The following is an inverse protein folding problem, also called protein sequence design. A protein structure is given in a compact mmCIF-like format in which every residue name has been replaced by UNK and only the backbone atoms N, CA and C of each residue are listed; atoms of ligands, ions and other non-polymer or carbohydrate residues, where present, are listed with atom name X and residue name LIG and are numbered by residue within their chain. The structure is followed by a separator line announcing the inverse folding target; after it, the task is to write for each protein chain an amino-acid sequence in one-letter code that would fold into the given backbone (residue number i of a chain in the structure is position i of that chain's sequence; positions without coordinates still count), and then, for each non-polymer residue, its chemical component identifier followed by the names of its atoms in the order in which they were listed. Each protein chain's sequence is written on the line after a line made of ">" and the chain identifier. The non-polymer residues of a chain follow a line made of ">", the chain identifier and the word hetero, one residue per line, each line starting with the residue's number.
data_IF_603632202169
#
_entry.id   IF_603632202169
#
_cell.length_a   1.000
_cell.length_b   1.000
_cell.length_c   1.000
_cell.angle_alpha   90.00
_cell.angle_beta   90.00
_cell.angle_gamma   90.00
#
_symmetry.space_group_name_H-M   'P 1'
#
loop_
_entity.id
_entity.type
_entity.pdbx_description
1 polymer ?
#
# COMPACT_ATOMS: atom_id res chain seq x y z
N UNK A 1 -6.68 6.77 17.87
CA UNK A 1 -6.58 5.30 17.64
C UNK A 1 -4.96 6.22 16.52
N UNK A 2 -3.79 5.92 17.09
CA UNK A 2 -2.34 6.00 16.25
C UNK A 2 -2.48 5.65 15.19
N UNK A 3 -2.90 6.23 14.10
CA UNK A 3 -2.91 4.52 12.73
C UNK A 3 -1.38 4.19 12.65
N UNK A 4 -0.87 2.93 13.09
CA UNK A 4 0.12 2.39 13.04
C UNK A 4 0.38 1.20 12.13
N UNK A 5 1.24 2.27 10.97
CA UNK A 5 1.74 2.19 9.84
C UNK A 5 3.00 2.44 9.72
N UNK A 6 3.65 1.95 10.66
CA UNK A 6 5.03 1.78 10.65
C UNK A 6 5.48 0.84 11.47
N UNK A 7 6.43 -0.05 10.63
CA UNK A 7 7.99 -0.58 11.38
C UNK A 7 8.54 -0.93 10.10
N UNK A 8 8.04 -0.88 8.89
CA UNK A 8 8.23 -1.66 7.93
C UNK A 8 9.77 -1.26 7.37
N UNK A 9 10.51 -2.25 7.51
CA UNK A 9 12.12 -1.99 6.98
C UNK A 9 12.38 -3.28 6.42
N UNK A 10 13.51 -3.20 5.50
CA UNK A 10 13.92 -4.57 4.56
C UNK A 10 15.17 -4.78 4.51
N UNK A 11 16.42 -3.21 4.99
CA UNK A 11 17.50 -3.41 5.54
C UNK A 11 18.59 -3.07 3.99
N UNK A 12 17.84 -2.22 3.37
CA UNK A 12 18.54 -2.26 1.66
C UNK A 12 19.09 -0.56 1.92
N UNK A 13 18.68 0.22 0.80
CA UNK A 13 19.39 1.68 0.53
C UNK A 13 18.24 2.33 1.55
N UNK A 14 18.67 2.85 2.85
CA UNK A 14 17.34 3.60 3.88
C UNK A 14 17.01 4.96 3.17
N UNK A 15 17.98 5.61 2.34
CA UNK A 15 16.93 6.61 2.05
C UNK A 15 15.86 6.52 0.89
N UNK A 16 15.87 5.51 0.15
CA UNK A 16 15.10 4.62 -0.96
C UNK A 16 13.91 4.07 -0.17
N UNK A 17 14.25 3.59 1.24
CA UNK A 17 13.43 2.54 1.73
C UNK A 17 12.30 4.02 2.77
N UNK A 18 12.95 5.31 3.35
CA UNK A 18 11.96 6.52 3.61
C UNK A 18 11.44 7.16 2.98
N UNK A 19 11.53 7.11 1.64
CA UNK A 19 10.78 7.93 0.04
C UNK A 19 9.50 6.89 -0.05
N UNK A 20 9.61 5.73 0.33
CA UNK A 20 8.80 4.66 -0.11
C UNK A 20 7.54 4.49 0.80
N UNK A 21 8.16 4.73 2.38
CA UNK A 21 7.40 4.62 3.30
C UNK A 21 6.70 6.02 3.52
N UNK A 22 7.63 7.13 3.10
CA UNK A 22 6.36 8.17 3.64
C UNK A 22 5.52 8.16 2.44
N UNK A 23 5.20 8.34 1.02
CA UNK A 23 4.60 8.00 0.28
C UNK A 23 3.53 7.23 0.23
N UNK A 24 3.68 5.87 1.06
CA UNK A 24 3.14 4.94 1.69
C UNK A 24 2.01 5.25 2.47
N UNK A 25 2.57 5.72 3.97
CA UNK A 25 2.07 6.53 4.90
C UNK A 25 0.93 8.08 4.21
N UNK A 26 1.57 8.24 4.00
CA UNK A 26 0.75 9.45 3.51
C UNK A 26 -0.77 9.41 2.46
N UNK A 27 -0.34 8.16 1.40
CA UNK A 27 -1.67 7.35 0.58
C UNK A 27 -2.48 6.98 2.09
N UNK A 28 -1.98 5.94 2.50
CA UNK A 28 -2.85 5.24 3.80
C UNK A 28 -3.69 6.44 4.73
N UNK A 29 -3.03 7.39 5.23
CA UNK A 29 -3.15 7.98 6.17
C UNK A 29 -4.80 8.91 5.53
N UNK A 30 -4.23 9.00 4.30
CA UNK A 30 -5.13 10.15 3.38
C UNK A 30 -6.50 9.11 2.88
N UNK A 31 -6.04 7.63 2.26
CA UNK A 31 -7.56 7.42 2.19
C UNK A 31 -8.11 6.56 3.40
N UNK A 32 -7.34 6.54 4.98
CA UNK A 32 -8.25 6.26 5.71
C UNK A 32 -9.15 6.99 6.41
N UNK A 33 -8.50 8.26 6.13
CA UNK A 33 -9.79 9.29 6.87
C UNK A 33 -10.96 10.13 6.14
N UNK A 34 -10.53 9.73 4.31
CA UNK A 34 -11.24 10.22 3.67
C UNK A 34 -12.21 9.40 3.65
N UNK A 35 -11.68 7.83 3.43
CA UNK A 35 -13.60 6.84 3.42
C UNK A 35 -13.58 6.60 5.19
N UNK A 36 -13.27 6.88 5.60
CA UNK A 36 -13.58 7.35 7.24
C UNK A 36 -13.67 6.07 7.68
N UNK A 37 -12.15 5.43 7.32
CA UNK A 37 -12.39 3.49 8.02
C UNK A 37 -11.99 3.54 9.20
N UNK A 38 -12.35 4.75 10.16
CA UNK A 38 -12.28 4.84 11.86
C UNK A 38 -13.81 4.80 12.19
N UNK A 39 -14.53 4.93 11.27
CA UNK A 39 -16.62 4.57 11.41
C UNK A 39 -16.19 3.14 11.32
N UNK A 40 -16.59 2.36 10.30
CA UNK A 40 -15.94 0.91 10.40
C UNK A 40 -16.12 0.29 11.90
N UNK A 41 -16.77 -1.13 11.89
CA UNK A 41 -16.62 -2.49 12.63
C UNK A 41 -14.76 -2.29 13.18
N UNK A 42 -14.39 -2.23 14.50
CA UNK A 42 -13.42 -2.96 14.79
C UNK A 42 -12.69 -3.84 14.11
N UNK A 43 -13.33 -5.30 13.53
CA UNK A 43 -13.05 -6.23 12.63
C UNK A 43 -12.61 -5.47 11.24
N UNK A 44 -13.85 -5.09 10.66
CA UNK A 44 -13.26 -4.42 9.43
C UNK A 44 -11.85 -3.13 9.60
N UNK A 45 -11.52 -2.37 10.42
CA UNK A 45 -10.76 -1.64 10.55
C UNK A 45 -9.28 -2.31 10.87
N UNK A 46 -9.20 -3.80 11.52
CA UNK A 46 -8.43 -4.76 11.72
C UNK A 46 -7.73 -5.74 9.90
N UNK A 47 -9.36 -5.33 9.43
CA UNK A 47 -8.67 -6.41 7.66
C UNK A 47 -8.05 -5.26 6.98
N UNK A 48 -8.67 -3.87 7.39
CA UNK A 48 -7.75 -2.88 6.37
C UNK A 48 -6.29 -2.25 7.50
N UNK A 49 -6.53 -2.56 8.38
CA UNK A 49 -5.25 -2.41 8.94
C UNK A 49 -3.82 -3.17 8.49
N UNK A 50 -4.20 -4.27 8.84
CA UNK A 50 -3.51 -5.60 8.66
C UNK A 50 -3.24 -5.54 6.85
N UNK A 51 -4.20 -5.49 6.06
CA UNK A 51 -4.00 -5.72 4.50
C UNK A 51 -2.97 -4.16 4.15
N UNK A 52 -3.59 -3.24 4.91
CA UNK A 52 -2.42 -2.00 4.20
C UNK A 52 -1.14 -2.25 4.80
N UNK A 53 -0.92 -2.98 5.91
CA UNK A 53 0.52 -3.38 6.34
C UNK A 53 0.99 -4.38 5.35
N UNK A 54 0.68 -5.07 5.45
CA UNK A 54 1.56 -6.23 3.92
C UNK A 54 2.08 -5.48 3.01
N UNK A 55 0.65 -4.88 2.20
CA UNK A 55 1.33 -3.73 1.08
C UNK A 55 2.31 -2.90 1.30
N UNK A 56 2.35 -2.39 2.33
CA UNK A 56 3.39 -1.31 2.76
C UNK A 56 5.18 -2.25 2.80
N UNK A 57 4.53 -3.20 3.67
CA UNK A 57 5.82 -4.33 4.16
C UNK A 57 6.52 -5.34 2.13
N UNK A 58 5.36 -5.74 1.32
CA UNK A 58 5.85 -5.63 0.09
C UNK A 58 6.45 -4.98 -0.47
N UNK A 59 5.69 -3.84 -0.97
CA UNK A 59 6.40 -2.61 -1.86
C UNK A 59 7.78 -2.20 -1.38
N UNK A 60 7.78 -1.77 0.09
CA UNK A 60 9.12 -1.43 0.44
C UNK A 60 10.11 -2.24 0.49
N UNK A 61 10.19 -3.65 0.18
CA UNK A 61 10.79 -5.00 -0.09
C UNK A 61 11.09 -4.78 -1.70
N UNK A 62 10.04 -4.80 -2.71
CA UNK A 62 10.25 -4.20 -3.77
C UNK A 62 11.16 -2.95 -4.16
N UNK A 63 10.92 -2.29 -3.43
CA UNK A 63 11.70 -0.97 -3.85
C UNK A 63 13.42 -0.88 -3.33
N UNK A 64 13.72 -1.96 -2.26
CA UNK A 64 15.47 -2.00 -2.01
C UNK A 64 15.71 -3.36 -2.23
N UNK A 65 14.85 -4.40 -2.51
CA UNK A 65 15.59 -6.09 -2.03
C UNK A 65 16.57 -6.69 -3.47
N UNK A 66 16.58 -5.68 -4.74
CA UNK A 66 17.42 -5.87 -5.68
C UNK A 66 17.67 -4.31 -6.22
N UNK A 67 18.76 -3.61 -5.95
CA UNK A 67 18.74 -2.45 -6.42
C UNK A 67 19.22 -1.93 -8.08
N UNK A 68 19.10 -3.16 -8.33
CA UNK A 68 18.93 -3.20 -10.34
C UNK A 68 17.36 -3.47 -11.07
N UNK A 69 16.84 -3.73 -9.85
CA UNK A 69 15.32 -4.13 -10.56
C UNK A 69 14.99 -2.75 -11.21
N UNK A 70 14.03 -3.03 -11.73
CA UNK A 70 12.89 -2.24 -12.28
C UNK A 70 12.38 -1.65 -11.22
N UNK A 71 11.64 -2.16 -10.07
CA UNK A 71 11.36 -1.27 -8.49
C UNK A 71 12.30 -0.68 -8.14
N UNK A 72 13.62 -0.86 -8.15
CA UNK A 72 14.31 -0.11 -7.12
C UNK A 72 14.75 1.35 -8.25
N UNK A 73 14.39 1.62 -9.41
CA UNK A 73 13.86 2.53 -9.74
C UNK A 73 12.74 3.28 -10.09
N UNK A 74 12.07 3.11 -10.26
CA UNK A 74 10.48 3.62 -10.14
C UNK A 74 10.33 4.98 -9.00
N UNK A 75 9.39 6.03 -8.92
CA UNK A 75 8.74 6.86 -8.33
C UNK A 75 8.50 5.93 -7.04
N UNK A 76 7.67 5.81 -5.56
CA UNK A 76 7.27 5.56 -5.28
C UNK A 76 5.85 5.96 -5.63
N UNK A 77 5.03 6.10 -6.51
CA UNK A 77 3.72 6.38 -7.31
C UNK A 77 3.61 5.64 -8.22
N UNK A 78 4.97 5.49 -9.38
CA UNK A 78 5.35 4.48 -9.61
C UNK A 78 5.49 2.83 -10.03
N UNK A 79 5.98 2.70 -8.19
CA UNK A 79 5.97 1.37 -7.76
C UNK A 79 4.54 1.18 -7.56
N UNK A 80 3.90 1.76 -6.57
CA UNK A 80 2.16 1.32 -6.61
C UNK A 80 1.82 1.20 -7.99
N UNK A 81 2.06 2.21 -8.85
CA UNK A 81 0.86 1.53 -9.66
C UNK A 81 1.16 0.39 -10.65
N UNK A 82 2.86 0.16 -10.70
CA UNK A 82 3.11 -1.37 -11.08
C UNK A 82 2.75 -2.03 -10.71
N UNK A 83 2.03 -2.60 -9.38
CA UNK A 83 2.00 -3.90 -8.17
C UNK A 83 0.54 -4.06 -7.82
N UNK A 84 -0.31 -2.41 -7.82
CA UNK A 84 -1.61 -2.25 -7.79
C UNK A 84 -2.50 -1.94 -8.63
N UNK A 85 -3.50 -2.85 -9.06
CA UNK A 85 -4.82 -1.76 -9.77
C UNK A 85 -5.99 -2.44 -9.13
N UNK A 86 -7.48 -1.84 -10.44
CA UNK A 86 -8.12 -1.98 -9.42
C UNK A 86 -9.07 -3.26 -9.13
N UNK A 87 -8.67 -4.16 -9.82
CA UNK A 87 -8.67 -5.24 -9.11
C UNK A 87 -7.88 -6.39 -8.19
N UNK A 88 -6.70 -6.35 -8.20
CA UNK A 88 -5.64 -7.35 -7.53
C UNK A 88 -4.45 -6.17 -6.74
N UNK A 89 -3.84 -6.58 -6.27
CA UNK A 89 -2.33 -6.15 -5.28
C UNK A 89 -1.36 -7.46 -5.97
N UNK A 90 -0.52 -6.90 -5.37
CA UNK A 90 0.92 -8.15 -4.98
C UNK A 90 0.66 -9.43 -4.49
N UNK A 91 1.02 -10.60 -4.46
CA UNK A 91 0.59 -11.59 -4.05
C UNK A 91 1.50 -12.37 -2.72
N UNK A 92 0.54 -12.54 -1.93
CA UNK A 92 1.02 -12.63 -0.25
C UNK A 92 1.16 -14.01 -0.21
N UNK A 93 0.62 -15.15 -0.50
CA UNK A 93 0.72 -16.16 -0.24
C UNK A 93 0.05 -17.17 -1.27
N UNK A 94 0.89 -18.02 -2.48
CA UNK A 94 0.59 -18.95 -3.56
C UNK A 94 -0.69 -19.99 -3.25
N UNK A 95 -1.23 -20.05 -1.64
CA UNK A 95 -1.64 -21.38 -0.98
C UNK A 95 -2.84 -20.81 -0.04
N UNK A 96 -2.99 -19.43 -0.20
CA UNK A 96 -4.15 -18.67 0.76
C UNK A 96 -4.97 -17.88 -0.25
N UNK A 97 -5.56 -18.57 -1.28
CA UNK A 97 -6.44 -17.88 -1.52
C UNK A 97 -7.61 -16.70 -1.30
N UNK A 98 -7.71 -17.24 0.85
CA UNK A 98 -8.86 -16.48 1.10
C UNK A 98 -7.84 -14.86 1.77
N UNK A 99 -6.85 -15.17 2.04
CA UNK A 99 -6.07 -13.76 2.44
C UNK A 99 -5.76 -13.26 1.27
N UNK A 100 -5.69 -13.57 0.10
CA UNK A 100 -5.70 -12.85 -1.31
C UNK A 100 -6.53 -12.21 -1.92
N UNK A 101 -7.98 -12.95 -1.73
CA UNK A 101 -9.01 -12.60 -2.05
C UNK A 101 -8.84 -11.20 -1.21
N UNK A 102 -9.25 -10.93 0.14
CA UNK A 102 -9.23 -9.98 0.83
C UNK A 102 -8.55 -8.95 1.02
N UNK A 103 -6.96 -8.88 0.41
CA UNK A 103 -5.92 -8.39 0.18
C UNK A 103 -6.08 -7.56 -0.94
N UNK A 104 -6.54 -8.51 -2.27
CA UNK A 104 -6.92 -7.86 -3.80
C UNK A 104 -8.20 -6.55 -3.35
N UNK A 105 -9.08 -6.88 -2.86
CA UNK A 105 -10.21 -6.01 -2.36
C UNK A 105 -9.91 -4.66 -1.60
N UNK A 106 -9.07 -4.97 -0.65
CA UNK A 106 -8.21 -3.45 -0.15
C UNK A 106 -7.45 -2.88 -1.36
N UNK A 107 -6.64 -3.20 -1.61
CA UNK A 107 -6.15 -2.90 -2.62
C UNK A 107 -6.45 -2.25 -4.01
N UNK A 108 -7.63 -2.48 -4.46
CA UNK A 108 -8.49 -2.02 -5.62
C UNK A 108 -9.05 -0.88 -4.66
N UNK A 109 -9.48 -0.88 -4.11
CA UNK A 109 -10.18 -0.02 -2.73
C UNK A 109 -8.87 1.23 -2.93
N UNK A 110 -7.59 1.19 -2.80
CA UNK A 110 -6.74 2.20 -2.50
C UNK A 110 -6.35 2.83 -3.97
N UNK A 111 -6.34 1.81 -4.61
CA UNK A 111 -6.02 2.13 -6.15
C UNK A 111 -6.88 3.35 -6.58
N UNK A 112 -8.53 2.73 -7.07
CA UNK A 112 -9.39 3.63 -6.98
C UNK A 112 -9.42 5.16 -6.68
N UNK A 113 -9.35 5.08 -4.94
CA UNK A 113 -9.17 6.27 -4.33
C UNK A 113 -7.50 6.83 -4.65
N UNK A 114 -6.62 6.73 -5.10
CA UNK A 114 -5.74 7.37 -5.97
C UNK A 114 -6.31 7.68 -7.16
N UNK A 115 -6.72 6.69 -8.10
CA UNK A 115 -6.81 7.54 -9.36
C UNK A 115 -8.24 8.43 -9.00
N UNK A 116 -8.84 8.72 -7.70
CA UNK A 116 -9.90 9.47 -7.89
C UNK A 116 -9.34 11.04 -7.83
N UNK A 117 -8.23 10.70 -6.63
CA UNK A 117 -7.82 12.04 -6.19
C UNK A 117 -7.16 12.37 -7.16
N UNK A 118 -6.31 11.76 -7.79
CA UNK A 118 -5.63 12.39 -9.24
C UNK A 118 -6.28 13.09 -10.26
N UNK A 119 -7.69 12.75 -10.54
CA UNK A 119 -8.15 13.25 -11.09
C UNK A 119 -9.07 14.44 -10.60
N UNK A 120 -9.06 14.90 -9.64
CA UNK A 120 -9.87 16.02 -8.90
C UNK A 120 -8.56 17.03 -8.41
N UNK A 121 -7.07 16.83 -8.76
CA UNK A 121 -5.65 17.75 -8.57
C UNK A 121 -6.23 18.09 -10.04
N UNK A 122 -6.10 17.68 -10.89
CA UNK A 122 -5.93 18.07 -12.45
C UNK A 122 -7.16 18.77 -13.23
N UNK A 123 -8.21 19.23 -12.03
CA UNK A 123 -9.21 19.78 -12.33
C UNK A 123 -9.00 21.27 -11.86
#
# INVERSE_FOLDING_TARGET
>A
MSLDFSDWSFGGNAEREEEVINFLQELFTDFWLDKHLENLSDSKQELYCRNLNWLGEILVMHAVADPRSPEAQMTPHELFMANVNETEGPLLDPDDDVAQNEFDIVCGKLYRYLCEREQEQNI
#
